data_IF_154905255408
#
_entry.id   IF_154905255408
#
_cell.length_a   1.000
_cell.length_b   1.000
_cell.length_c   1.000
_cell.angle_alpha   90.00
_cell.angle_beta   90.00
_cell.angle_gamma   90.00
#
_symmetry.space_group_name_H-M   'P 1'
#
loop_
_entity.id
_entity.type
_entity.pdbx_description
1 polymer ?
#
# COMPACT_ATOMS: atom_id res chain seq x y z
N UNK A 1 9.07 3.95 -29.99
CA UNK A 1 9.61 3.69 -28.88
C UNK A 1 8.84 3.51 -27.83
N UNK A 2 8.86 4.83 -27.46
CA UNK A 2 7.93 5.12 -26.13
C UNK A 2 6.59 4.22 -25.82
N UNK A 3 6.06 3.92 -26.89
CA UNK A 3 4.16 3.41 -26.85
C UNK A 3 4.73 1.82 -26.55
N UNK A 4 5.67 1.21 -26.97
CA UNK A 4 6.20 0.01 -26.72
C UNK A 4 6.64 -0.27 -25.15
N UNK A 5 6.83 0.85 -24.83
CA UNK A 5 7.32 0.87 -23.45
C UNK A 5 6.66 0.97 -22.38
N UNK A 6 5.51 1.64 -22.54
CA UNK A 6 4.49 1.84 -21.89
C UNK A 6 3.82 0.49 -21.93
N UNK A 7 3.66 -0.51 -23.05
CA UNK A 7 2.96 -1.30 -23.08
C UNK A 7 3.29 -2.34 -22.38
N UNK A 8 4.96 -2.38 -22.04
CA UNK A 8 5.85 -3.15 -22.02
C UNK A 8 5.32 -3.63 -20.21
N UNK A 9 5.41 -1.73 -19.29
CA UNK A 9 4.95 -2.25 -18.27
C UNK A 9 3.98 -2.21 -18.32
N UNK A 10 2.80 -1.91 -18.53
CA UNK A 10 0.98 -2.20 -17.96
C UNK A 10 0.97 -3.28 -18.41
N UNK A 11 2.06 -4.46 -19.13
CA UNK A 11 2.18 -5.77 -19.49
C UNK A 11 2.51 -6.90 -18.21
N UNK A 12 3.64 -6.04 -17.69
CA UNK A 12 4.29 -6.42 -16.37
C UNK A 12 3.33 -6.07 -15.31
N UNK A 13 2.76 -5.18 -15.31
CA UNK A 13 1.95 -5.03 -13.84
C UNK A 13 0.55 -5.94 -13.94
N UNK A 14 0.04 -6.21 -15.51
CA UNK A 14 -0.94 -7.27 -15.40
C UNK A 14 -0.30 -8.13 -14.65
N UNK A 15 0.79 -8.95 -15.06
CA UNK A 15 1.32 -10.54 -14.86
C UNK A 15 1.64 -10.36 -13.62
N UNK A 16 2.06 -9.48 -12.90
CA UNK A 16 2.62 -9.54 -11.68
C UNK A 16 1.33 -9.81 -10.57
N UNK A 17 0.21 -8.99 -11.29
CA UNK A 17 -0.96 -9.15 -10.42
C UNK A 17 -1.67 -10.27 -10.20
N UNK A 18 -1.32 -10.85 -11.42
CA UNK A 18 -2.10 -12.42 -11.74
C UNK A 18 -1.38 -13.83 -10.80
N UNK A 19 -0.35 -13.35 -11.28
CA UNK A 19 0.57 -13.94 -10.30
C UNK A 19 0.91 -13.34 -8.37
N UNK A 20 0.96 -12.53 -8.23
CA UNK A 20 0.70 -12.24 -6.92
C UNK A 20 -0.57 -12.33 -6.05
N UNK A 21 -1.55 -12.87 -6.57
CA UNK A 21 -2.52 -13.47 -5.90
C UNK A 21 -2.48 -14.78 -5.34
N UNK A 22 -1.81 -15.54 -5.86
CA UNK A 22 -1.53 -17.34 -4.89
C UNK A 22 -0.52 -16.67 -4.38
N UNK A 23 0.66 -16.08 -4.41
CA UNK A 23 1.63 -16.23 -3.53
C UNK A 23 1.31 -15.21 -2.07
N UNK A 24 0.60 -14.42 -2.11
CA UNK A 24 -0.04 -14.22 -0.84
C UNK A 24 -0.69 -14.68 -0.04
N UNK A 25 -1.53 -15.85 -0.67
CA UNK A 25 -2.27 -16.97 0.34
C UNK A 25 -1.40 -17.34 0.99
N UNK A 26 -0.04 -17.91 0.50
CA UNK A 26 1.49 -18.92 0.82
C UNK A 26 2.07 -17.91 1.81
N UNK A 27 2.82 -17.09 2.16
CA UNK A 27 3.87 -16.42 2.21
C UNK A 27 3.00 -15.42 3.70
N UNK A 28 2.09 -14.90 3.43
CA UNK A 28 1.31 -14.11 4.52
C UNK A 28 1.37 -12.56 4.22
N UNK A 29 0.39 -11.67 4.52
CA UNK A 29 0.23 -10.33 4.15
C UNK A 29 1.16 -9.40 4.07
N UNK A 30 1.29 -9.18 5.95
CA UNK A 30 2.32 -8.25 6.28
C UNK A 30 3.50 -8.76 5.73
N UNK A 31 4.34 -9.40 6.04
CA UNK A 31 5.43 -9.51 5.28
C UNK A 31 5.96 -9.17 3.75
N UNK A 32 4.88 -10.03 3.09
CA UNK A 32 4.98 -9.53 1.48
C UNK A 32 4.69 -8.10 1.44
N UNK A 33 3.62 -7.67 1.84
CA UNK A 33 3.83 -5.88 1.45
C UNK A 33 4.54 -5.03 2.21
N UNK A 34 5.19 -5.33 3.13
CA UNK A 34 6.50 -4.50 3.79
C UNK A 34 7.84 -5.19 2.38
N UNK A 35 8.09 -6.23 2.43
CA UNK A 35 8.93 -6.43 1.20
C UNK A 35 8.75 -5.72 -0.12
N UNK A 36 7.77 -6.05 -0.75
CA UNK A 36 7.16 -5.31 -2.17
C UNK A 36 7.18 -3.89 -2.10
N UNK A 37 6.71 -3.39 -0.81
CA UNK A 37 6.97 -1.90 -0.34
C UNK A 37 8.36 -1.27 -0.24
N UNK A 38 9.14 -1.88 0.44
CA UNK A 38 10.27 -2.06 0.41
C UNK A 38 11.70 -1.72 -0.46
N UNK A 39 11.22 -2.73 -1.30
CA UNK A 39 11.58 -3.29 -2.79
C UNK A 39 11.55 -2.07 -4.02
N UNK A 40 10.04 -1.80 -3.60
CA UNK A 40 9.65 -0.61 -4.59
C UNK A 40 10.51 0.63 -4.58
N UNK A 41 10.82 1.04 -2.68
CA UNK A 41 11.62 2.30 -2.48
C UNK A 41 13.50 2.38 -3.33
N UNK A 42 13.36 0.76 -2.86
CA UNK A 42 14.78 0.84 -3.21
C UNK A 42 14.91 0.91 -4.99
N UNK A 43 14.43 0.18 -5.71
CA UNK A 43 13.91 0.54 -7.30
C UNK A 43 13.82 1.63 -7.58
N UNK A 44 12.94 2.55 -7.16
CA UNK A 44 13.02 3.61 -7.20
C UNK A 44 14.03 4.73 -6.49
N UNK A 45 14.73 4.45 -5.69
CA UNK A 45 15.49 5.31 -5.50
C UNK A 45 16.81 4.51 -6.36
N UNK A 46 17.19 3.82 -7.05
CA UNK A 46 17.89 3.76 -8.37
C UNK A 46 17.54 4.12 -9.40
N UNK A 47 16.48 4.30 -9.50
CA UNK A 47 15.63 4.94 -10.99
C UNK A 47 16.26 5.94 -10.60
N UNK A 48 16.50 7.07 -9.57
CA UNK A 48 16.52 8.44 -9.32
C UNK A 48 18.44 8.42 -9.65
N UNK A 49 18.90 7.42 -9.14
CA UNK A 49 20.34 8.02 -9.09
C UNK A 49 20.42 7.56 -10.82
N UNK A 50 20.14 6.70 -11.67
CA UNK A 50 20.25 6.57 -12.84
C UNK A 50 19.97 7.92 -13.60
N UNK A 51 18.82 8.41 -13.27
CA UNK A 51 17.97 9.66 -14.58
C UNK A 51 19.41 10.81 -13.76
N UNK A 52 19.85 10.55 -12.78
CA UNK A 52 20.80 12.00 -12.37
C UNK A 52 22.11 11.69 -12.86
N UNK A 53 22.41 10.42 -13.45
CA UNK A 53 23.69 10.01 -14.27
C UNK A 53 23.56 10.01 -15.82
N UNK A 54 22.28 10.61 -16.10
CA UNK A 54 22.15 10.05 -17.53
C UNK A 54 22.54 10.81 -18.53
N UNK A 55 23.42 12.34 -17.85
CA UNK A 55 24.01 13.19 -18.20
C UNK A 55 25.10 13.01 -18.83
N UNK A 56 25.69 11.94 -18.30
CA UNK A 56 27.42 11.14 -18.92
C UNK A 56 27.21 10.06 -19.90
N UNK A 57 26.07 9.22 -19.55
CA UNK A 57 26.34 7.79 -20.40
C UNK A 57 24.82 7.50 -20.86
N UNK A 58 25.30 7.37 -22.59
CA UNK A 58 23.57 7.13 -23.06
C UNK A 58 23.09 5.92 -22.76
N UNK A 59 24.02 4.92 -22.20
CA UNK A 59 23.17 3.35 -22.17
C UNK A 59 22.52 3.20 -20.83
N UNK A 60 22.74 4.52 -19.85
CA UNK A 60 21.82 4.41 -18.47
C UNK A 60 20.30 4.67 -18.84
N UNK A 61 19.65 4.76 -20.35
CA UNK A 61 18.62 5.12 -20.44
C UNK A 61 18.08 3.76 -20.35
N UNK A 62 18.64 2.45 -20.96
CA UNK A 62 18.30 1.21 -20.81
C UNK A 62 18.08 0.75 -19.40
N UNK A 63 18.53 1.20 -18.48
CA UNK A 63 19.09 0.80 -16.55
C UNK A 63 17.36 1.79 -16.33
N UNK A 64 17.22 3.03 -16.60
CA UNK A 64 16.18 3.71 -16.19
C UNK A 64 14.64 2.34 -16.53
N UNK A 65 15.14 2.52 -18.04
CA UNK A 65 13.55 1.55 -18.16
C UNK A 65 13.50 0.18 -17.99
N UNK A 66 14.35 -0.51 -17.56
CA UNK A 66 14.20 -1.89 -16.75
C UNK A 66 13.69 -1.63 -15.13
N UNK A 67 14.30 -0.48 -14.70
CA UNK A 67 13.96 -0.22 -13.17
C UNK A 67 12.61 0.38 -13.07
N UNK A 68 11.75 0.67 -13.90
CA UNK A 68 10.26 1.54 -14.00
C UNK A 68 9.17 -0.12 -14.45
N UNK A 69 10.25 -0.39 -15.23
CA UNK A 69 9.72 -2.26 -15.50
C UNK A 69 9.25 -3.11 -14.37
N UNK A 70 10.27 -3.54 -13.29
CA UNK A 70 10.64 -4.15 -11.89
C UNK A 70 9.78 -3.37 -11.25
N UNK A 71 9.65 -2.17 -11.33
CA UNK A 71 8.87 -1.20 -10.39
C UNK A 71 7.59 -1.21 -10.24
N UNK A 72 7.28 -1.13 -11.97
CA UNK A 72 5.35 -2.09 -12.46
C UNK A 72 5.36 -3.32 -11.85
N UNK A 73 6.22 -4.44 -12.12
CA UNK A 73 5.80 -5.49 -11.46
C UNK A 73 5.90 -5.75 -10.10
N UNK A 74 6.67 -5.52 -8.72
CA UNK A 74 7.05 -5.68 -7.90
C UNK A 74 5.06 -4.96 -7.40
N UNK A 75 5.03 -4.07 -7.82
CA UNK A 75 3.48 -2.70 -7.31
C UNK A 75 2.24 -3.84 -7.36
N UNK A 76 2.34 -3.84 -9.05
CA UNK A 76 1.06 -5.16 -9.27
C UNK A 76 0.73 -6.50 -8.64
N UNK A 77 2.23 -6.53 -8.26
CA UNK A 77 2.78 -7.97 -7.74
C UNK A 77 2.17 -8.01 -6.12
N UNK A 78 2.38 -7.49 -5.10
CA UNK A 78 2.49 -7.22 -3.48
C UNK A 78 1.46 -5.81 -3.11
N UNK A 79 2.05 -4.46 -3.50
CA UNK A 79 1.64 -3.26 -2.61
C UNK A 79 0.42 -3.11 -3.45
N UNK A 80 -0.22 -3.11 -4.59
CA UNK A 80 -1.60 -2.76 -5.16
C UNK A 80 -2.49 -3.58 -4.59
N UNK A 81 -2.31 -4.95 -5.23
CA UNK A 81 -3.13 -6.21 -5.07
C UNK A 81 -4.00 -6.02 -3.55
N UNK A 82 -2.58 -6.45 -2.94
CA UNK A 82 -2.53 -6.76 -1.25
C UNK A 82 -3.30 -5.19 -0.62
N UNK A 83 -2.95 -4.08 -0.82
CA UNK A 83 -3.80 -3.27 -0.50
C UNK A 83 -5.70 -3.19 -0.73
N UNK A 84 -5.98 -3.29 -1.58
CA UNK A 84 -7.25 -3.57 -2.04
C UNK A 84 -8.15 -4.05 -1.35
N UNK A 85 -7.33 -5.59 -1.20
CA UNK A 85 -8.28 -6.89 -0.39
C UNK A 85 -7.63 -6.36 1.23
N UNK A 86 -6.80 -5.66 1.72
CA UNK A 86 -6.44 -5.27 3.14
C UNK A 86 -7.71 -4.37 3.53
N UNK A 87 -7.89 -3.62 3.28
CA UNK A 87 -9.04 -2.35 3.19
C UNK A 87 -10.41 -2.63 3.43
N UNK A 88 -10.67 -3.88 2.85
CA UNK A 88 -11.64 -5.01 2.67
C UNK A 88 -12.07 -5.92 3.87
N UNK A 89 -10.79 -6.48 4.70
CA UNK A 89 -10.65 -7.24 5.90
C UNK A 89 -10.37 -6.71 6.95
N UNK A 90 -10.15 -5.41 7.04
CA UNK A 90 -10.21 -4.55 8.41
C UNK A 90 -11.45 -3.84 9.16
N UNK A 91 -12.49 -4.30 8.09
CA UNK A 91 -13.79 -3.92 7.96
C UNK A 91 -15.00 -5.15 8.43
N UNK A 92 -15.93 -4.62 9.37
CA UNK A 92 -16.89 -5.88 9.36
C UNK A 92 -18.03 -5.90 8.44
N UNK A 93 -18.22 -7.30 7.62
CA UNK A 93 -19.37 -7.19 6.67
C UNK A 93 -19.68 -6.38 6.26
N UNK A 94 -20.64 -6.10 7.41
CA UNK A 94 -21.35 -4.67 6.79
C UNK A 94 -21.37 -3.41 6.59
N UNK A 95 -20.51 -2.90 6.39
CA UNK A 95 -19.75 -1.95 6.46
C UNK A 95 -18.76 -1.98 5.20
N UNK A 96 -18.31 -2.89 4.82
CA UNK A 96 -17.56 -3.12 4.04
C UNK A 96 -17.71 -2.67 2.58
N UNK A 97 -18.91 -2.65 1.48
CA UNK A 97 -19.19 -1.78 0.55
C UNK A 97 -19.19 0.05 1.01
N UNK A 98 -19.55 0.55 1.69
CA UNK A 98 -19.22 1.81 1.79
C UNK A 98 -17.23 2.12 2.33
N UNK A 99 -17.17 1.35 2.98
CA UNK A 99 -15.39 1.76 2.99
C UNK A 99 -14.74 1.24 2.11
N UNK A 100 -15.26 0.57 0.92
CA UNK A 100 -14.22 0.58 -0.34
C UNK A 100 -14.75 1.69 -1.12
N UNK A 101 -15.93 1.93 -1.32
CA UNK A 101 -16.52 3.41 -2.01
C UNK A 101 -15.51 4.81 -1.66
N UNK A 102 -15.54 4.67 -0.16
CA UNK A 102 -14.62 5.89 0.83
C UNK A 102 -13.64 5.63 -0.26
N UNK A 103 -12.73 4.62 0.14
CA UNK A 103 -11.44 4.16 -0.20
C UNK A 103 -11.16 4.68 -1.35
N UNK A 104 -11.91 4.39 -2.49
CA UNK A 104 -11.79 4.51 -3.68
C UNK A 104 -12.15 5.95 -4.09
N UNK A 105 -12.76 6.43 -3.52
CA UNK A 105 -13.16 8.02 -3.58
C UNK A 105 -11.89 9.07 -3.09
N UNK A 106 -11.44 8.92 -1.87
CA UNK A 106 -10.27 9.23 -1.68
C UNK A 106 -8.90 9.10 -2.29
N UNK A 107 -8.88 7.44 -2.95
CA UNK A 107 -7.51 7.39 -3.53
C UNK A 107 -7.93 8.02 -5.06
N UNK A 108 -9.21 7.88 -5.73
CA UNK A 108 -9.34 8.79 -6.62
C UNK A 108 -8.97 10.62 -6.70
N UNK A 109 -9.45 11.28 -5.53
CA UNK A 109 -9.04 12.60 -5.68
C UNK A 109 -7.65 12.39 -5.35
N UNK A 110 -6.70 12.00 -4.75
CA UNK A 110 -5.33 11.79 -4.42
C UNK A 110 -4.44 11.94 -5.67
N UNK A 111 -5.21 10.96 -6.44
CA UNK A 111 -4.87 10.42 -7.94
C UNK A 111 -4.47 11.97 -8.82
N UNK A 112 -5.93 12.83 -8.72
CA UNK A 112 -6.08 13.75 -9.42
C UNK A 112 -5.06 14.43 -9.26
N UNK A 113 -4.91 14.85 -7.90
CA UNK A 113 -3.76 15.86 -7.08
C UNK A 113 -3.06 15.03 -7.34
N UNK A 114 -2.23 14.24 -7.43
CA UNK A 114 -0.90 13.58 -7.96
C UNK A 114 -0.65 13.75 -9.44
N UNK A 115 -1.91 13.80 -10.40
CA UNK A 115 -1.64 14.03 -11.62
C UNK A 115 -1.33 15.76 -11.99
N UNK A 116 -2.32 16.53 -11.51
CA UNK A 116 -1.89 17.73 -11.44
C UNK A 116 -0.99 18.69 -11.05
N UNK A 117 -0.42 17.98 -10.23
CA UNK A 117 1.14 18.15 -9.46
C UNK A 117 2.29 17.76 -10.50
N UNK A 118 2.28 16.82 -10.78
CA UNK A 118 3.61 16.31 -11.58
C UNK A 118 3.75 16.67 -12.82
N UNK A 119 2.75 17.69 -13.80
CA UNK A 119 2.89 18.57 -14.57
C UNK A 119 4.58 19.62 -13.86
N UNK A 120 3.45 20.45 -12.95
CA UNK A 120 4.88 21.82 -12.75
C UNK A 120 5.81 21.03 -11.63
N UNK A 121 6.03 20.21 -11.19
CA UNK A 121 7.29 19.43 -10.69
C UNK A 121 7.97 19.25 -11.31
N UNK A 122 7.77 18.38 -12.72
CA UNK A 122 8.60 17.47 -13.20
C UNK A 122 9.57 19.18 -14.05
N UNK A 123 8.61 20.49 -14.10
CA UNK A 123 9.65 20.83 -14.65
C UNK A 123 10.58 21.71 -13.75
N UNK A 124 10.63 21.68 -12.81
CA UNK A 124 11.03 22.30 -11.44
C UNK A 124 12.46 21.29 -11.42
N UNK A 125 12.26 20.19 -11.38
CA UNK A 125 13.10 19.39 -10.37
C UNK A 125 13.31 18.36 -11.13
N UNK A 126 12.83 18.14 -12.19
CA UNK A 126 12.95 16.81 -13.06
C UNK A 126 12.79 15.57 -12.66
N UNK A 127 13.75 14.38 -12.55
CA UNK A 127 13.80 13.31 -11.70
C UNK A 127 13.68 12.92 -10.23
N UNK A 128 13.74 14.39 -9.65
CA UNK A 128 14.01 14.05 -8.18
C UNK A 128 12.75 14.54 -7.62
N UNK A 129 11.06 14.55 -8.23
CA UNK A 129 9.79 14.81 -7.98
C UNK A 129 9.59 13.53 -7.54
N UNK A 130 10.18 12.02 -8.07
CA UNK A 130 9.82 10.82 -7.58
C UNK A 130 10.25 10.58 -6.29
N UNK A 131 11.28 11.47 -5.82
CA UNK A 131 11.92 11.21 -4.42
C UNK A 131 10.87 12.41 -3.68
N UNK A 132 10.39 13.25 -3.66
CA UNK A 132 9.15 13.85 -2.97
C UNK A 132 8.02 13.13 -3.13
N UNK A 133 7.63 13.19 -4.46
CA UNK A 133 6.27 12.70 -4.53
C UNK A 133 5.98 11.16 -4.16
N UNK A 134 6.62 10.40 -4.37
CA UNK A 134 6.73 8.56 -4.34
C UNK A 134 7.93 8.17 -2.65
N UNK A 135 8.98 8.23 -2.88
CA UNK A 135 9.75 7.73 -1.77
C UNK A 135 9.40 8.40 -0.19
N UNK A 136 9.38 9.77 -0.03
CA UNK A 136 8.75 9.91 1.22
C UNK A 136 7.56 9.46 1.65
N UNK A 137 6.33 9.37 0.86
CA UNK A 137 5.29 9.47 1.17
C UNK A 137 4.80 7.58 1.44
N UNK A 138 5.89 6.87 0.63
CA UNK A 138 5.91 5.36 0.65
C UNK A 138 6.30 5.11 1.75
N UNK A 139 7.62 5.46 2.41
CA UNK A 139 8.25 5.64 3.38
C UNK A 139 7.77 5.62 4.47
N UNK A 140 6.85 6.85 4.64
CA UNK A 140 5.90 7.22 5.94
C UNK A 140 4.72 5.89 5.57
N UNK A 141 4.48 5.35 5.10
CA UNK A 141 2.97 4.58 4.50
C UNK A 141 3.74 3.44 5.20
N UNK A 142 5.04 2.65 5.01
CA UNK A 142 5.60 1.37 5.45
C UNK A 142 5.72 1.77 6.70
N UNK A 143 6.27 2.73 7.61
CA UNK A 143 6.24 2.74 8.84
C UNK A 143 5.26 2.81 9.51
N UNK A 144 3.82 3.50 9.06
CA UNK A 144 2.75 3.20 9.58
C UNK A 144 2.40 1.99 9.45
N UNK A 145 1.94 1.28 8.21
CA UNK A 145 2.25 -0.04 8.12
C UNK A 145 2.63 -1.16 9.63
N UNK A 146 3.96 -0.83 9.35
CA UNK A 146 4.56 -1.32 10.19
C UNK A 146 4.38 -1.42 11.82
N UNK A 147 3.74 -0.21 12.30
CA UNK A 147 3.23 0.07 13.09
C UNK A 147 1.56 -0.51 13.72
N UNK A 148 1.11 0.04 12.70
CA UNK A 148 -0.86 -0.27 12.71
C UNK A 148 -0.92 -1.37 12.26
N UNK A 149 -0.54 -2.09 11.36
CA UNK A 149 -1.20 -3.43 10.76
C UNK A 149 -0.43 -4.88 12.09
N UNK A 150 -1.69 -5.32 12.23
CA UNK A 150 -2.03 -6.37 12.68
C UNK A 150 -1.42 -7.34 11.77
N UNK A 151 -1.02 -8.84 12.21
CA UNK A 151 -0.58 -9.96 11.07
C UNK A 151 -2.06 -10.57 10.93
N UNK A 152 -3.04 -10.30 9.73
CA UNK A 152 -3.62 -10.88 9.11
C UNK A 152 -3.94 -12.27 8.97
N UNK A 153 -2.82 -12.84 8.80
CA UNK A 153 -2.61 -14.31 7.97
C UNK A 153 -3.20 -15.41 9.25
N UNK A 154 -4.21 -16.01 8.80
CA UNK A 154 -4.55 -16.97 9.95
C UNK A 154 -5.82 -16.67 10.44
N UNK A 155 -6.04 -15.90 10.73
CA UNK A 155 -6.84 -15.03 11.81
C UNK A 155 -8.55 -14.39 11.47
N UNK A 156 -9.30 -15.15 12.01
CA UNK A 156 -10.54 -14.72 11.52
C UNK A 156 -10.63 -13.33 11.86
N UNK A 157 -11.46 -12.97 10.79
CA UNK A 157 -12.32 -11.01 10.61
C UNK A 157 -12.83 -10.87 12.08
N UNK A 158 -13.28 -11.61 12.79
CA UNK A 158 -13.78 -11.27 13.86
C UNK A 158 -13.00 -10.85 15.30
N UNK A 159 -11.73 -11.55 15.14
CA UNK A 159 -10.60 -11.10 16.04
C UNK A 159 -9.73 -10.17 15.51
N UNK A 160 -9.70 -9.88 14.13
CA UNK A 160 -8.47 -8.72 13.86
C UNK A 160 -9.55 -7.38 14.46
N UNK A 161 -10.70 -7.61 13.43
CA UNK A 161 -11.91 -6.15 14.39
C UNK A 161 -11.86 -6.47 15.49
N UNK A 162 -11.90 -7.22 16.39
CA UNK A 162 -11.53 -7.09 17.65
C UNK A 162 -10.38 -6.61 18.51
N UNK A 163 -9.25 -7.15 17.98
CA UNK A 163 -8.19 -6.71 18.37
C UNK A 163 -7.89 -4.91 17.75
N UNK A 164 -8.46 -4.80 16.59
CA UNK A 164 -8.44 -3.10 16.42
C UNK A 164 -9.92 -2.63 17.57
N UNK A 165 -10.61 -2.90 17.80
CA UNK A 165 -11.75 -2.09 18.73
C UNK A 165 -10.88 -2.43 20.19
N UNK A 166 -9.61 -3.22 20.52
CA UNK A 166 -9.20 -3.46 21.22
C UNK A 166 -8.82 -2.94 22.76
N UNK A 167 -8.38 -1.82 22.32
CA UNK A 167 -8.19 -0.76 23.50
C UNK A 167 -9.13 -0.02 23.77
N UNK A 168 -10.52 0.07 23.31
CA UNK A 168 -11.00 0.97 23.65
C UNK A 168 -12.71 0.08 24.30
N UNK A 169 -13.16 -1.77 24.00
CA UNK A 169 -14.03 -2.02 24.09
C UNK A 169 -13.90 -3.24 24.85
N UNK A 170 -12.40 -3.42 25.51
CA UNK A 170 -12.56 -4.22 26.32
C UNK A 170 -12.48 -3.46 28.38
N UNK A 171 -12.71 -2.14 28.13
CA UNK A 171 -13.32 -1.08 29.09
C UNK A 171 -14.56 -1.20 29.18
N UNK A 172 -15.18 -0.79 28.26
CA UNK A 172 -16.30 -0.87 28.42
C UNK A 172 -17.75 -2.22 28.59
N UNK A 173 -16.94 -3.12 27.86
CA UNK A 173 -17.84 -4.89 28.41
C UNK A 173 -17.28 -5.04 29.92
N UNK A 174 -16.00 -4.35 30.34
CA UNK A 174 -15.88 -4.52 32.18
C UNK A 174 -16.51 -3.63 33.07
N UNK A 175 -17.29 -2.60 32.35
CA UNK A 175 -17.72 -1.60 32.87
C UNK A 175 -19.35 -1.88 32.85
N UNK A 176 -19.86 -2.64 32.01
CA UNK A 176 -21.07 -2.91 31.94
C UNK A 176 -20.89 -4.62 32.64
N UNK A 177 -19.96 -5.38 32.75
CA UNK A 177 -20.30 -6.85 33.75
C UNK A 177 -20.18 -6.18 34.90
N UNK A 178 -20.07 -5.10 35.94
CA UNK A 178 -19.28 -4.56 36.83
C UNK A 178 -20.89 -3.78 37.15
N UNK A 179 -21.57 -3.17 36.24
CA UNK A 179 -22.87 -2.62 36.68
C UNK A 179 -23.95 -3.70 36.57
N UNK A 180 -23.75 -4.25 35.78
CA UNK A 180 -25.13 -5.85 36.35
C UNK A 180 -24.60 -6.55 37.60
N UNK A 181 -23.39 -6.57 38.03
CA UNK A 181 -23.23 -7.38 39.37
C UNK A 181 -23.73 -6.58 40.53
N UNK A 182 -23.15 -5.29 40.48
CA UNK A 182 -24.14 -4.30 41.89
C UNK A 182 -25.58 -4.55 41.55
N UNK A 183 -26.04 -4.20 41.01
CA UNK A 183 -27.52 -4.23 40.98
C UNK A 183 -27.61 -5.94 41.05
N UNK A 184 -27.58 -6.86 41.36
CA UNK A 184 -27.89 -8.00 41.10
C UNK A 184 -27.80 -7.83 42.63
N UNK A 185 -26.85 -7.67 43.55
CA UNK A 185 -26.61 -8.03 44.77
C UNK A 185 -27.79 -6.34 45.77
N UNK A 186 -27.70 -5.87 44.97
CA UNK A 186 -29.00 -4.43 46.24
C UNK A 186 -30.54 -5.35 46.45
N UNK A 187 -30.99 -6.10 45.19
CA UNK A 187 -32.12 -6.79 45.59
C UNK A 187 -32.34 -8.31 46.17
#
# INVERSE_FOLDING_TARGET
IAQWFSVGMTAAYAIGTVFGSPFVERYGRRPMLLFFSTANVIVLSFYVIFAAMESHISFIKYGCLLCFVIYGFNYGFGVGSIAWFLSSELVPQRHRSLMQSMTSAINTVILIILTFTILPLFSLIKAYVFLVLYIIPSSFGIFILYAYLPETKGREIYQIVAELKGKKSQRIMNADDHVETEESDIN
#
